data_IF_777485226837
#
_entry.id   IF_777485226837
#
_cell.length_a   1.000
_cell.length_b   1.000
_cell.length_c   1.000
_cell.angle_alpha   90.00
_cell.angle_beta   90.00
_cell.angle_gamma   90.00
#
_symmetry.space_group_name_H-M   'P 1'
#
loop_
_entity.id
_entity.type
_entity.pdbx_description
1 polymer ?
#
# COMPACT_ATOMS: atom_id res chain seq x y z
N UNK A 1 -8.32 30.06 -9.22
CA UNK A 1 -7.18 30.92 -9.94
C UNK A 1 -5.83 29.71 -9.53
N UNK A 2 -5.24 29.18 -9.60
CA UNK A 2 -4.43 28.47 -10.03
C UNK A 2 -3.35 28.62 -9.32
N UNK A 3 -2.87 27.67 -8.83
CA UNK A 3 -1.42 27.53 -7.97
C UNK A 3 -1.06 26.62 -8.91
N UNK A 4 -0.15 26.67 -9.97
CA UNK A 4 0.43 25.85 -10.73
C UNK A 4 1.86 25.91 -9.83
N UNK A 5 2.20 24.19 -9.33
CA UNK A 5 3.66 23.67 -9.82
C UNK A 5 4.55 24.32 -9.37
N UNK A 6 5.48 24.83 -8.41
CA UNK A 6 6.32 25.05 -8.29
C UNK A 6 7.91 24.28 -7.92
N UNK A 7 7.29 22.58 -8.40
CA UNK A 7 8.12 21.40 -8.40
C UNK A 7 8.37 21.29 -9.37
N UNK A 8 7.62 21.63 -11.18
CA UNK A 8 7.83 21.40 -12.28
C UNK A 8 8.52 22.36 -12.94
N UNK A 9 9.04 23.37 -11.97
CA UNK A 9 9.73 24.71 -13.14
C UNK A 9 11.51 24.39 -12.25
N UNK A 10 11.76 23.89 -11.41
CA UNK A 10 13.21 24.04 -10.91
C UNK A 10 13.35 23.16 -11.66
N UNK A 11 13.17 22.29 -12.20
CA UNK A 11 13.61 21.00 -13.23
C UNK A 11 14.37 21.49 -14.57
N UNK A 12 13.33 21.97 -14.92
CA UNK A 12 13.59 23.12 -16.37
C UNK A 12 15.19 23.55 -16.68
N UNK A 13 15.51 24.31 -15.35
CA UNK A 13 16.77 25.23 -15.53
C UNK A 13 18.29 24.38 -15.34
N UNK A 14 17.91 22.90 -14.37
CA UNK A 14 19.18 22.65 -14.15
C UNK A 14 19.97 21.43 -15.43
N UNK A 15 21.52 21.41 -15.82
CA UNK A 15 21.91 20.79 -16.50
C UNK A 15 21.77 18.97 -16.46
N UNK A 16 21.57 18.08 -17.09
CA UNK A 16 21.53 17.23 -17.56
C UNK A 16 22.53 16.02 -16.14
N UNK A 17 23.45 16.39 -15.74
CA UNK A 17 24.32 16.20 -14.74
C UNK A 17 23.94 16.11 -13.61
N UNK A 18 22.98 17.18 -13.46
CA UNK A 18 22.31 17.77 -12.28
C UNK A 18 21.28 17.28 -12.02
N UNK A 19 20.26 17.13 -13.36
CA UNK A 19 18.99 16.27 -13.46
C UNK A 19 19.06 15.21 -12.93
N UNK A 20 20.28 14.00 -13.28
CA UNK A 20 20.55 12.87 -13.21
C UNK A 20 21.18 12.92 -11.35
N UNK A 21 21.61 13.60 -11.08
CA UNK A 21 21.79 14.00 -9.52
C UNK A 21 20.59 14.17 -8.49
N UNK A 22 20.23 14.76 -8.87
CA UNK A 22 18.60 15.03 -8.33
C UNK A 22 17.56 14.19 -8.09
N UNK A 23 17.41 13.46 -9.12
CA UNK A 23 16.55 12.03 -9.39
C UNK A 23 17.64 10.83 -8.41
N UNK A 24 18.79 10.86 -8.50
CA UNK A 24 19.27 9.58 -7.40
C UNK A 24 18.95 9.92 -6.07
N UNK A 25 19.17 11.18 -5.76
CA UNK A 25 18.81 11.93 -4.34
C UNK A 25 17.62 11.26 -3.92
N UNK A 26 16.86 11.91 -4.59
CA UNK A 26 14.81 11.43 -4.83
C UNK A 26 14.94 10.24 -4.44
N UNK A 27 15.50 9.40 -5.15
CA UNK A 27 15.06 7.39 -5.06
C UNK A 27 15.62 6.98 -3.95
N UNK A 28 16.59 7.67 -3.53
CA UNK A 28 17.13 7.38 -2.08
C UNK A 28 16.57 7.89 -1.24
N UNK A 29 16.19 8.68 -1.25
CA UNK A 29 15.19 9.15 0.08
C UNK A 29 14.13 8.52 0.10
N UNK A 30 13.36 8.35 -0.79
CA UNK A 30 12.10 7.83 -0.73
C UNK A 30 12.13 6.39 -0.45
N UNK A 31 13.43 5.81 -0.94
CA UNK A 31 13.69 4.24 -0.80
C UNK A 31 14.14 4.32 1.48
N UNK A 32 14.46 5.11 1.99
CA UNK A 32 14.88 5.52 2.99
C UNK A 32 13.59 5.10 4.07
N UNK A 33 12.87 6.31 3.37
CA UNK A 33 11.37 6.51 4.01
C UNK A 33 10.48 5.79 3.84
N UNK A 34 10.36 4.94 2.79
CA UNK A 34 9.39 4.13 3.03
C UNK A 34 10.18 2.72 3.77
N UNK A 35 11.25 2.54 3.88
CA UNK A 35 12.14 1.59 4.78
C UNK A 35 11.36 1.70 6.42
N UNK A 36 11.25 3.49 6.68
CA UNK A 36 10.99 4.00 7.99
C UNK A 36 9.41 3.73 8.05
N UNK A 37 8.35 3.99 6.87
CA UNK A 37 7.18 3.44 6.99
C UNK A 37 7.00 2.19 7.35
N UNK A 38 7.53 1.10 6.83
CA UNK A 38 7.45 -0.17 6.90
C UNK A 38 7.97 -1.35 8.14
N UNK A 39 9.14 -0.69 8.53
CA UNK A 39 9.14 -0.43 9.99
C UNK A 39 8.06 0.12 11.15
N UNK A 40 7.48 1.05 10.74
CA UNK A 40 6.65 1.78 11.23
C UNK A 40 5.31 0.92 11.70
N UNK A 41 4.83 0.60 10.40
CA UNK A 41 3.77 -0.51 10.14
C UNK A 41 3.79 -1.38 10.93
N UNK A 42 4.88 -2.21 11.19
CA UNK A 42 4.82 -3.58 12.08
C UNK A 42 4.09 -4.60 10.56
N UNK A 43 4.15 -5.85 11.48
CA UNK A 43 3.94 -6.94 10.88
C UNK A 43 2.33 -7.35 10.11
N UNK A 44 1.70 -6.93 11.06
CA UNK A 44 -0.09 -6.68 10.47
C UNK A 44 -0.91 -5.76 11.08
N UNK A 45 -1.70 -5.52 10.59
CA UNK A 45 -3.14 -5.00 11.01
C UNK A 45 -4.05 -5.28 10.10
N UNK A 46 -5.51 -5.03 10.98
CA UNK A 46 -6.63 -5.16 10.46
C UNK A 46 -7.24 -4.04 9.80
N UNK A 47 -6.97 -4.07 8.00
CA UNK A 47 -7.43 -2.81 7.40
C UNK A 47 -8.37 -3.08 6.96
N UNK A 48 -9.30 -1.64 6.39
CA UNK A 48 -10.56 -2.11 5.25
C UNK A 48 -9.88 -1.88 3.68
N UNK A 49 -10.27 -2.82 3.09
CA UNK A 49 -9.77 -3.64 1.82
C UNK A 49 -11.09 -2.48 0.67
N UNK A 50 -10.80 -1.47 0.06
CA UNK A 50 -11.53 -1.18 -0.98
C UNK A 50 -11.36 -1.37 -2.01
N UNK A 51 -12.39 -1.95 -2.90
CA UNK A 51 -12.44 -2.87 -4.49
C UNK A 51 -13.60 -1.76 -5.45
N UNK A 52 -13.52 -1.86 -6.10
CA UNK A 52 -14.36 -1.49 -7.68
C UNK A 52 -14.44 -2.47 -8.70
N UNK A 53 -15.78 -2.73 -8.96
CA UNK A 53 -16.07 -3.20 -9.95
C UNK A 53 -17.38 -2.57 -10.87
N UNK A 54 -17.50 -2.37 -11.92
CA UNK A 54 -18.46 -1.58 -12.74
C UNK A 54 -18.88 -0.42 -12.38
N UNK A 55 -17.67 0.45 -11.84
CA UNK A 55 -18.45 1.67 -11.31
C UNK A 55 -19.02 1.99 -10.06
N UNK A 56 -18.53 0.37 -9.49
CA UNK A 56 -18.79 0.59 -7.79
C UNK A 56 -18.24 0.57 -6.87
N UNK A 57 -17.51 1.01 -5.73
CA UNK A 57 -16.88 0.82 -4.83
C UNK A 57 -17.34 -0.19 -3.53
N UNK A 58 -16.78 -1.00 -3.03
CA UNK A 58 -17.01 -1.91 -1.84
C UNK A 58 -16.17 -1.80 -0.81
N UNK A 59 -16.15 -1.50 0.33
CA UNK A 59 -15.02 -1.59 1.27
C UNK A 59 -15.05 -2.67 2.42
N UNK A 60 -14.75 -3.28 3.32
CA UNK A 60 -14.92 -3.86 4.07
C UNK A 60 -13.56 -4.75 5.09
N UNK A 61 -13.39 -4.80 6.30
CA UNK A 61 -12.60 -5.40 7.03
C UNK A 61 -11.38 -6.34 7.08
N UNK A 62 -10.61 -6.22 6.78
CA UNK A 62 -9.30 -7.65 5.98
C UNK A 62 -8.31 -7.68 7.27
N UNK A 63 -7.78 -8.87 7.49
CA UNK A 63 -6.77 -9.26 8.20
C UNK A 63 -5.31 -9.15 7.16
N UNK A 64 -4.36 -8.72 7.40
CA UNK A 64 -3.64 -7.66 6.65
C UNK A 64 -2.47 -8.20 7.14
N UNK A 65 -1.04 -9.11 6.21
CA UNK A 65 -0.21 -8.92 6.73
C UNK A 65 0.60 -8.62 5.65
N UNK A 66 2.11 -7.89 6.59
CA UNK A 66 3.29 -7.08 5.57
C UNK A 66 4.60 -8.11 5.71
N UNK A 67 4.87 -8.74 4.14
CA UNK A 67 5.67 -9.49 3.73
C UNK A 67 6.53 -8.73 2.84
N UNK A 68 8.26 -8.57 2.91
CA UNK A 68 8.52 -7.99 1.87
C UNK A 68 7.90 -6.29 1.16
N UNK A 69 7.42 -5.58 2.19
CA UNK A 69 7.02 -4.39 1.25
C UNK A 69 5.64 -4.60 0.50
N UNK A 70 5.12 -5.49 0.70
CA UNK A 70 4.12 -5.48 0.13
C UNK A 70 2.99 -6.34 1.21
N UNK A 71 1.35 -6.18 0.71
CA UNK A 71 0.57 -6.26 1.60
C UNK A 71 -0.31 -7.57 1.24
N UNK A 72 -0.49 -8.61 2.50
CA UNK A 72 -0.99 -9.66 1.74
C UNK A 72 -2.28 -10.29 2.89
N UNK A 73 -3.42 -10.74 2.01
CA UNK A 73 -4.69 -11.32 3.10
C UNK A 73 -5.29 -12.57 2.17
N UNK A 74 -5.75 -13.20 2.44
CA UNK A 74 -6.90 -14.56 2.04
C UNK A 74 -8.14 -13.77 1.78
N UNK A 75 -8.76 -14.74 0.93
CA UNK A 75 -10.03 -14.75 0.62
C UNK A 75 -10.65 -16.06 0.29
N UNK A 76 -12.06 -16.33 0.38
CA UNK A 76 -12.84 -17.31 -0.26
C UNK A 76 -13.06 -16.70 -2.21
N UNK A 77 -12.65 -17.56 -2.81
CA UNK A 77 -13.32 -17.67 -4.36
C UNK A 77 -14.29 -17.30 -4.88
N UNK A 78 -15.04 -18.05 -3.59
CA UNK A 78 -16.98 -17.71 -3.49
C UNK A 78 -17.59 -16.52 -2.92
N UNK A 79 -16.42 -15.51 -2.58
CA UNK A 79 -16.94 -14.41 -2.02
C UNK A 79 -16.52 -13.24 -3.18
N UNK A 80 -17.72 -12.27 -2.74
CA UNK A 80 -17.52 -10.89 -4.08
C UNK A 80 -16.74 -9.85 -3.74
N UNK A 81 -15.62 -10.35 -3.27
CA UNK A 81 -14.74 -9.40 -3.19
C UNK A 81 -13.42 -10.32 -4.50
N UNK A 82 -13.33 -11.09 -4.06
CA UNK A 82 -12.30 -12.65 -5.18
C UNK A 82 -13.06 -11.58 -6.57
N UNK A 83 -14.32 -12.13 -6.91
CA UNK A 83 -14.38 -11.84 -8.66
C UNK A 83 -14.31 -9.82 -8.55
N UNK A 84 -14.31 -9.56 -7.98
CA UNK A 84 -14.71 -7.95 -7.65
C UNK A 84 -12.75 -7.82 -8.17
N UNK A 85 -11.71 -8.03 -7.20
CA UNK A 85 -10.58 -8.33 -7.71
C UNK A 85 -10.20 -9.05 -9.11
N UNK A 86 -10.11 -9.97 -9.21
CA UNK A 86 -10.72 -10.60 -10.63
C UNK A 86 -10.53 -10.01 -11.81
N UNK A 87 -11.60 -9.21 -11.35
CA UNK A 87 -12.33 -7.85 -12.63
C UNK A 87 -11.64 -6.97 -12.57
N UNK A 88 -11.23 -6.18 -11.83
CA UNK A 88 -10.73 -5.19 -11.14
C UNK A 88 -9.25 -5.12 -10.39
N UNK A 89 -8.00 -5.36 -10.91
CA UNK A 89 -6.91 -5.83 -9.67
C UNK A 89 -6.78 -4.32 -9.20
N UNK A 90 -7.07 -2.97 -9.31
CA UNK A 90 -6.85 -1.65 -8.46
C UNK A 90 -7.48 -1.88 -7.02
N UNK A 91 -6.89 -1.92 -6.32
CA UNK A 91 -7.50 -1.74 -4.81
C UNK A 91 -6.48 -0.59 -3.96
N UNK A 92 -7.56 -0.38 -2.82
CA UNK A 92 -7.12 0.33 -1.96
C UNK A 92 -7.21 -0.32 -0.50
N UNK A 93 -5.71 -0.29 0.68
CA UNK A 93 -6.29 -0.42 1.81
C UNK A 93 -6.72 0.58 2.88
N UNK A 94 -6.77 1.02 3.80
CA UNK A 94 -6.89 1.86 5.04
C UNK A 94 -7.19 1.43 6.29
N UNK A 95 -6.18 2.54 7.06
CA UNK A 95 -6.31 2.24 8.42
C UNK A 95 -5.72 3.34 9.42
N UNK A 96 -7.25 3.94 10.01
CA UNK A 96 -6.37 5.37 10.65
C UNK A 96 -6.59 6.66 9.52
N UNK A 97 -4.86 6.82 9.93
CA UNK A 97 -4.91 8.07 8.74
C UNK A 97 -3.68 7.70 7.85
N UNK A 98 -3.89 6.48 7.11
CA UNK A 98 -2.53 5.88 6.35
C UNK A 98 -3.84 5.16 5.12
N UNK A 99 -3.31 5.64 4.05
CA UNK A 99 -3.92 5.31 2.57
C UNK A 99 -2.77 4.36 2.03
N UNK A 100 -3.27 3.31 1.10
CA UNK A 100 -2.53 2.31 0.79
C UNK A 100 -3.11 1.60 -0.92
N UNK A 101 -2.45 2.22 -1.86
CA UNK A 101 -2.77 2.33 -3.34
C UNK A 101 -2.01 1.17 -3.83
N UNK A 102 -2.56 -0.08 -4.98
CA UNK A 102 -1.63 -0.49 -5.66
C UNK A 102 -2.58 -1.72 -6.60
N UNK A 103 -1.72 -2.73 -7.00
CA UNK A 103 -2.06 -3.64 -7.51
C UNK A 103 -2.22 -4.67 -7.07
N UNK A 104 -3.16 -5.55 -6.76
CA UNK A 104 -3.55 -6.93 -6.32
C UNK A 104 -3.25 -7.94 -7.33
N UNK A 105 -2.36 -9.19 -7.05
CA UNK A 105 -2.33 -10.40 -7.85
C UNK A 105 -2.58 -11.51 -6.94
N UNK A 106 -3.19 -13.01 -6.94
CA UNK A 106 -3.63 -13.39 -6.75
C UNK A 106 -2.33 -14.61 -7.00
N UNK A 107 -1.77 -15.05 -5.32
CA UNK A 107 -0.51 -15.81 -4.94
C UNK A 107 -0.52 -17.09 -4.88
N UNK A 108 -1.46 -17.74 -5.21
CA UNK A 108 -1.92 -19.07 -4.61
C UNK A 108 -2.95 -19.36 -3.35
N UNK A 109 -3.03 -20.66 -3.14
CA UNK A 109 -3.43 -21.26 -1.65
C UNK A 109 -2.78 -20.66 -0.02
N UNK A 110 -3.25 -20.20 0.52
CA UNK A 110 -2.44 -20.00 2.01
C UNK A 110 -1.60 -20.99 2.16
N UNK A 111 -1.96 -21.76 2.11
CA UNK A 111 -0.47 -23.42 2.48
C UNK A 111 0.48 -23.54 1.87
N UNK A 112 0.15 -23.22 0.41
CA UNK A 112 1.23 -23.46 -0.19
C UNK A 112 2.36 -22.21 -0.39
N UNK A 113 1.60 -21.01 0.28
CA UNK A 113 2.62 -19.88 0.29
C UNK A 113 3.30 -20.14 1.36
N UNK A 114 4.58 -20.31 2.16
CA UNK A 114 5.06 -20.67 3.18
C UNK A 114 5.23 -19.03 3.71
N UNK A 115 5.93 -18.03 3.08
CA UNK A 115 5.72 -16.76 3.76
C UNK A 115 4.67 -16.37 4.51
N UNK A 116 3.56 -16.33 3.32
CA UNK A 116 2.19 -15.86 4.39
C UNK A 116 1.63 -16.98 5.13
N UNK A 117 1.52 -17.94 4.75
CA UNK A 117 1.18 -19.17 5.91
C UNK A 117 2.25 -18.85 7.51
N UNK A 118 3.41 -18.72 7.26
CA UNK A 118 3.70 -18.22 8.76
C UNK A 118 3.60 -16.96 9.08
N UNK A 119 3.28 -16.16 8.64
CA UNK A 119 2.76 -14.65 8.81
C UNK A 119 1.74 -14.70 9.44
N UNK A 120 0.67 -15.06 8.38
CA UNK A 120 -0.69 -15.57 8.76
C UNK A 120 -1.11 -15.99 10.11
N UNK A 121 -0.70 -17.10 10.21
CA UNK A 121 -0.57 -18.40 11.22
C UNK A 121 0.01 -17.67 12.51
N UNK A 122 1.19 -16.62 12.63
CA UNK A 122 1.53 -15.79 13.98
C UNK A 122 0.97 -14.86 14.06
N UNK A 123 0.01 -14.14 13.37
CA UNK A 123 -0.30 -12.56 13.70
C UNK A 123 -1.93 -13.00 14.07
N UNK A 124 -2.97 -13.94 13.15
CA UNK A 124 -4.26 -14.03 12.85
C UNK A 124 -4.49 -15.84 13.22
N UNK A 125 -3.58 -16.41 14.16
CA UNK A 125 -4.17 -18.08 14.24
C UNK A 125 -5.41 -18.13 14.37
N UNK A 126 -6.75 -17.74 14.97
CA UNK A 126 -7.72 -17.86 15.09
C UNK A 126 -8.10 -17.96 13.16
N UNK A 127 -8.00 -17.04 12.50
CA UNK A 127 -8.36 -16.88 11.05
C UNK A 127 -7.92 -18.01 10.53
N UNK A 128 -6.66 -18.04 10.59
CA UNK A 128 -5.62 -19.19 9.86
C UNK A 128 -6.00 -20.36 10.07
N UNK A 129 -6.40 -21.08 11.63
CA UNK A 129 -7.25 -22.28 11.76
C UNK A 129 -7.93 -22.13 11.13
N UNK A 130 -9.16 -21.32 10.78
CA UNK A 130 -10.79 -21.36 10.49
C UNK A 130 -11.12 -21.95 9.29
N UNK A 131 -10.05 -21.23 7.99
CA UNK A 131 -9.90 -20.93 6.49
C UNK A 131 -9.13 -20.86 5.70
N UNK A 132 -7.62 -21.16 6.31
CA UNK A 132 -6.45 -21.20 5.27
C UNK A 132 -6.43 -22.50 4.66
N UNK A 133 -7.09 -23.70 5.72
CA UNK A 133 -7.28 -25.01 4.93
C UNK A 133 -7.80 -25.16 3.64
N UNK A 134 -9.08 -24.39 3.62
CA UNK A 134 -9.93 -24.89 2.69
C UNK A 134 -9.56 -24.41 1.25
N UNK A 135 -10.11 -25.46 0.51
CA UNK A 135 -10.08 -25.72 -0.85
C UNK A 135 -10.34 -24.29 -1.71
N UNK A 136 -11.29 -23.29 -1.16
CA UNK A 136 -11.55 -22.10 -2.17
C UNK A 136 -10.94 -21.05 -1.62
N UNK A 137 -9.80 -21.28 -0.62
CA UNK A 137 -9.10 -19.78 -0.50
C UNK A 137 -8.09 -19.81 -0.96
N UNK A 138 -7.79 -18.08 -1.06
CA UNK A 138 -6.68 -17.52 -2.10
C UNK A 138 -6.02 -16.48 -1.59
N UNK A 139 -4.89 -16.59 -1.31
CA UNK A 139 -4.19 -15.31 -1.12
C UNK A 139 -3.67 -14.62 -1.93
N UNK A 140 -4.20 -12.87 -2.21
CA UNK A 140 -3.34 -12.10 -2.83
C UNK A 140 -2.17 -11.30 -2.52
N UNK A 141 -1.65 -10.66 -2.93
CA UNK A 141 -0.26 -9.69 -2.59
C UNK A 141 -0.79 -8.39 -3.03
N UNK A 142 -0.91 -7.49 -2.48
CA UNK A 142 -0.69 -5.88 -3.15
C UNK A 142 0.10 -5.49 -2.85
N UNK A 143 0.56 -4.98 -4.04
CA UNK A 143 1.80 -4.14 -3.90
C UNK A 143 1.36 -2.62 -4.75
N UNK A 144 2.33 -1.84 -3.52
CA UNK A 144 1.74 -0.69 -3.46
C UNK A 144 2.65 0.11 -4.20
N UNK A 145 1.28 1.39 -4.96
CA UNK A 145 1.67 2.39 -6.32
C UNK A 145 2.03 3.62 -5.53
N UNK A 146 1.49 3.75 -4.29
CA UNK A 146 1.09 5.00 -3.54
C UNK A 146 0.59 4.56 -2.04
N UNK A 147 1.17 5.51 -1.67
CA UNK A 147 1.27 5.57 -0.20
C UNK A 147 1.23 6.93 0.67
N UNK A 148 -0.31 7.21 1.19
CA UNK A 148 -0.32 8.70 1.48
C UNK A 148 -0.76 8.45 3.39
N UNK A 149 -0.57 8.98 4.55
CA UNK A 149 -0.76 9.47 5.40
C UNK A 149 -0.42 10.88 6.24
N UNK A 150 -1.86 11.18 6.91
CA UNK A 150 -1.99 12.45 7.76
C UNK A 150 -0.98 12.19 9.02
N UNK A 151 -0.28 13.01 9.26
CA UNK A 151 0.54 12.78 10.35
C UNK A 151 1.10 14.65 10.92
N UNK A 152 1.34 14.11 12.83
CA UNK A 152 1.61 15.40 13.05
C UNK A 152 3.01 15.64 13.62
N UNK A 153 3.42 16.67 13.19
CA UNK A 153 5.26 17.29 13.48
C UNK A 153 5.13 18.21 14.74
N UNK A 154 5.37 18.24 15.96
CA UNK A 154 5.53 19.49 16.75
C UNK A 154 4.10 20.87 16.69
N UNK A 155 2.83 19.55 16.54
CA UNK A 155 1.49 20.03 16.75
C UNK A 155 1.26 20.58 15.48
N UNK A 156 1.77 20.83 14.53
CA UNK A 156 1.46 20.64 12.97
C UNK A 156 1.39 19.49 11.93
N UNK A 157 0.09 19.80 11.13
CA UNK A 157 -0.37 18.84 10.73
C UNK A 157 0.71 18.27 9.36
N UNK A 158 0.53 17.61 8.66
CA UNK A 158 1.12 17.46 7.31
C UNK A 158 0.68 16.08 6.27
N UNK A 159 0.40 16.03 5.29
CA UNK A 159 0.77 15.12 4.26
C UNK A 159 2.19 14.18 3.83
N UNK A 160 2.28 13.43 3.87
CA UNK A 160 2.87 12.79 3.84
C UNK A 160 2.82 11.60 3.05
N UNK A 161 3.43 11.26 1.78
CA UNK A 161 3.31 10.86 0.31
C UNK A 161 4.80 9.77 -0.37
N UNK A 162 4.11 8.62 -0.23
CA UNK A 162 5.18 8.05 -1.25
C UNK A 162 4.28 7.53 -2.56
N UNK A 163 5.23 8.47 -3.31
CA UNK A 163 4.66 8.22 -4.66
C UNK A 163 5.39 7.00 -5.25
N UNK A 164 5.35 5.73 -5.40
CA UNK A 164 6.39 4.61 -5.43
C UNK A 164 6.32 4.65 -7.15
N UNK A 165 5.14 4.80 -8.13
CA UNK A 165 4.89 4.29 -9.13
C UNK A 165 5.94 5.41 -10.16
N UNK A 166 6.26 7.10 -9.50
CA UNK A 166 7.12 7.81 -10.27
C UNK A 166 7.95 8.18 -9.27
N UNK A 167 8.48 7.41 -8.35
CA UNK A 167 9.60 7.60 -7.31
C UNK A 167 9.62 9.15 -6.82
N UNK A 168 8.68 9.06 -5.97
CA UNK A 168 8.79 10.79 -5.52
C UNK A 168 8.62 10.48 -4.34
N UNK A 169 8.69 11.43 -3.01
CA UNK A 169 8.79 11.21 -1.40
C UNK A 169 8.53 13.09 -1.91
N UNK A 170 7.30 13.41 -0.77
CA UNK A 170 7.00 14.62 -0.47
C UNK A 170 6.27 14.60 0.84
N UNK A 171 7.06 15.13 2.01
CA UNK A 171 6.55 15.85 3.45
C UNK A 171 5.45 17.58 3.09
N UNK A 172 4.45 17.73 3.24
CA UNK A 172 4.36 19.06 3.12
C UNK A 172 2.57 19.42 3.89
N UNK A 173 3.40 20.94 4.95
CA UNK A 173 2.78 21.26 6.31
C UNK A 173 0.80 21.55 5.30
N UNK A 174 0.30 20.86 5.85
CA UNK A 174 -1.20 21.28 6.18
C UNK A 174 -1.48 23.16 6.64
N UNK A 175 -1.76 23.70 5.83
CA UNK A 175 -1.85 25.24 6.13
C UNK A 175 -3.05 25.21 6.28
N UNK A 176 -3.84 25.57 7.15
CA UNK A 176 -5.32 25.94 7.51
C UNK A 176 -5.44 27.58 7.05
#
# INVERSE_FOLDING_TARGET
MISINHHTNIIKCLSASQKTKKRRDIVTELGKKLAEFYQSFGKAKKMALSTSSEGKVSSRMMSVVLIDSKFYFQTDMNMRKYAQLKANPHAALCIDNIQIEGICREVGRPLENEAFRSAFEECYKGSFDMYSSMESERVFELSPDYIERWIYIDGKPYTEVFDIEKGGYSLTEYKV
#
